data_IF_996352709065
#
_entry.id   IF_996352709065
#
_cell.length_a   1.000
_cell.length_b   1.000
_cell.length_c   1.000
_cell.angle_alpha   90.00
_cell.angle_beta   90.00
_cell.angle_gamma   90.00
#
_symmetry.space_group_name_H-M   'P 1'
#
loop_
_entity.id
_entity.type
_entity.pdbx_description
1 polymer ?
#
# COMPACT_ATOMS: atom_id res chain seq x y z
N UNK A 1 4.41 -5.20 -43.75
CA UNK A 1 3.54 -4.13 -43.26
C UNK A 1 3.55 -4.57 -41.89
N UNK A 2 4.89 -4.45 -40.87
CA UNK A 2 5.36 -4.32 -39.61
C UNK A 2 4.05 -3.52 -38.64
N UNK A 3 2.84 -4.09 -38.07
CA UNK A 3 2.43 -2.98 -37.50
C UNK A 3 1.72 -3.70 -36.23
N UNK A 4 1.97 -3.77 -35.17
CA UNK A 4 1.80 -3.55 -33.85
C UNK A 4 0.65 -4.73 -33.19
N UNK A 5 1.79 -5.60 -32.73
CA UNK A 5 0.54 -6.48 -31.51
C UNK A 5 1.21 -6.09 -30.15
N UNK A 6 1.81 -5.20 -30.22
CA UNK A 6 3.21 -5.81 -29.09
C UNK A 6 2.39 -4.72 -28.00
N UNK A 7 1.90 -3.67 -27.97
CA UNK A 7 1.40 -2.15 -27.24
C UNK A 7 -0.05 -2.42 -26.82
N UNK A 8 -1.16 -3.12 -26.80
CA UNK A 8 -2.11 -3.67 -26.37
C UNK A 8 -2.58 -4.29 -24.83
N UNK A 9 -0.70 -5.61 -24.14
CA UNK A 9 -0.77 -6.00 -23.23
C UNK A 9 -0.18 -4.99 -21.89
N UNK A 10 -0.11 -3.76 -22.32
CA UNK A 10 0.78 -2.56 -21.73
C UNK A 10 -0.72 -1.83 -21.02
N UNK A 11 -1.56 -1.52 -22.30
CA UNK A 11 -3.02 -1.38 -21.35
C UNK A 11 -3.80 -1.96 -20.30
N UNK A 12 -3.54 -3.24 -20.14
CA UNK A 12 -4.66 -4.46 -19.65
C UNK A 12 -4.04 -4.67 -18.21
N UNK A 13 -2.98 -4.24 -17.98
CA UNK A 13 -2.08 -5.29 -16.77
C UNK A 13 -0.94 -4.61 -16.28
N UNK A 14 -0.70 -4.16 -15.57
CA UNK A 14 0.62 -3.15 -15.05
C UNK A 14 1.40 -3.75 -13.78
N UNK A 15 2.33 -4.65 -13.97
CA UNK A 15 3.22 -4.48 -12.63
C UNK A 15 3.83 -3.72 -11.79
N UNK A 16 3.53 -3.63 -10.99
CA UNK A 16 4.08 -2.66 -10.13
C UNK A 16 5.16 -2.90 -8.69
N UNK A 17 6.22 -2.21 -8.66
CA UNK A 17 6.57 -2.83 -7.06
C UNK A 17 6.82 -1.54 -6.48
N UNK A 18 6.17 -1.36 -5.38
CA UNK A 18 5.73 -0.45 -4.58
C UNK A 18 6.56 -0.88 -3.35
N UNK A 19 8.12 0.46 -2.44
CA UNK A 19 8.25 -0.05 -1.67
C UNK A 19 7.73 1.21 -0.87
N UNK A 20 7.72 1.05 0.82
CA UNK A 20 7.27 1.72 1.55
C UNK A 20 8.25 1.81 2.89
N UNK A 21 8.60 2.83 3.51
CA UNK A 21 9.41 3.04 4.49
C UNK A 21 8.54 3.52 5.19
N UNK A 22 8.16 3.21 6.93
CA UNK A 22 7.87 2.69 7.79
C UNK A 22 8.60 3.96 8.74
N UNK A 23 8.14 5.38 8.77
CA UNK A 23 8.45 5.92 9.75
C UNK A 23 8.99 5.55 11.01
N UNK A 24 10.03 5.42 11.87
CA UNK A 24 10.12 4.90 13.10
C UNK A 24 9.66 5.95 13.74
N UNK A 25 8.31 5.67 14.27
CA UNK A 25 8.09 6.72 14.93
C UNK A 25 8.73 7.00 16.47
N UNK A 26 9.44 8.19 16.31
CA UNK A 26 9.94 8.63 17.67
C UNK A 26 9.18 8.87 18.32
N UNK A 27 8.37 7.88 19.39
CA UNK A 27 7.78 8.30 20.28
C UNK A 27 8.19 8.64 21.53
N UNK A 28 8.19 10.23 21.52
CA UNK A 28 9.26 10.78 22.79
C UNK A 28 8.07 10.28 23.89
N UNK A 29 8.18 9.32 25.30
CA UNK A 29 7.79 8.57 26.15
C UNK A 29 8.98 8.31 26.96
N UNK A 30 9.22 8.99 28.23
CA UNK A 30 9.83 8.15 29.32
C UNK A 30 9.10 6.80 29.66
N UNK A 31 10.07 5.53 28.65
CA UNK A 31 9.42 4.24 29.02
C UNK A 31 10.98 3.60 28.76
N UNK A 32 11.05 2.47 29.09
CA UNK A 32 12.38 1.47 29.09
C UNK A 32 12.45 1.45 27.65
N UNK A 33 13.54 1.31 26.79
CA UNK A 33 14.58 1.08 25.59
C UNK A 33 13.73 -0.32 24.95
N UNK A 34 13.30 -1.15 25.65
CA UNK A 34 12.66 -2.49 25.61
C UNK A 34 11.25 -2.33 25.23
N UNK A 35 10.54 -1.62 26.16
CA UNK A 35 9.18 -1.55 25.60
C UNK A 35 8.93 -0.87 24.99
N UNK A 36 9.83 0.24 24.68
CA UNK A 36 9.51 1.39 23.20
C UNK A 36 9.46 0.57 22.03
N UNK A 37 10.42 -0.28 22.14
CA UNK A 37 11.11 -1.20 20.74
C UNK A 37 10.04 -2.15 20.60
N UNK A 38 8.95 -3.10 21.91
CA UNK A 38 8.30 -3.80 21.87
C UNK A 38 6.76 -3.51 21.02
N UNK A 39 6.74 -2.37 21.45
CA UNK A 39 5.53 -1.24 21.42
C UNK A 39 5.91 -0.76 19.31
N UNK A 40 6.95 -0.25 18.89
CA UNK A 40 7.08 -0.08 17.66
C UNK A 40 6.65 -1.20 16.97
N UNK A 41 7.82 -2.47 17.60
CA UNK A 41 7.52 -3.89 16.36
C UNK A 41 6.00 -4.38 16.42
N UNK A 42 5.24 -4.12 17.87
CA UNK A 42 4.17 -4.41 17.90
C UNK A 42 3.51 -3.41 16.70
N UNK A 43 3.49 -2.27 16.49
CA UNK A 43 2.61 -1.35 15.05
C UNK A 43 2.63 -1.57 13.95
N UNK A 44 4.44 -2.09 13.63
CA UNK A 44 5.11 -2.67 12.57
C UNK A 44 4.42 -3.93 12.03
N UNK A 45 4.21 -4.86 13.21
CA UNK A 45 3.16 -5.95 12.85
C UNK A 45 1.55 -5.81 12.38
N UNK A 46 1.24 -4.65 12.60
CA UNK A 46 -0.15 -4.73 11.99
C UNK A 46 -0.04 -3.87 11.18
N UNK A 47 0.88 -3.11 10.19
CA UNK A 47 0.72 -2.21 9.34
C UNK A 47 0.53 -2.82 7.77
N UNK A 48 -0.95 -2.24 7.26
CA UNK A 48 -0.70 -2.63 6.08
C UNK A 48 -1.09 -1.24 4.87
N UNK A 49 -0.79 -1.91 3.88
CA UNK A 49 -0.80 -1.19 2.39
C UNK A 49 -2.33 -1.27 1.36
N UNK A 50 -2.86 -0.32 1.94
CA UNK A 50 -4.09 -0.26 0.24
C UNK A 50 -3.99 0.00 -0.66
N UNK A 51 -4.95 -0.36 -1.68
CA UNK A 51 -4.93 0.50 -3.10
C UNK A 51 -6.02 1.57 -3.03
N UNK A 52 -5.57 2.55 -3.25
CA UNK A 52 -7.01 3.54 -3.16
C UNK A 52 -7.22 3.83 -5.09
N UNK A 53 -8.45 4.04 -4.90
CA UNK A 53 -8.92 4.84 -6.57
C UNK A 53 -8.92 5.94 -6.42
N UNK A 54 -8.28 7.15 -6.91
CA UNK A 54 -7.89 8.61 -7.08
C UNK A 54 -9.47 9.27 -7.16
N UNK A 55 -10.29 8.64 -8.11
CA UNK A 55 -11.44 9.52 -8.32
C UNK A 55 -12.81 9.17 -8.07
N UNK A 56 -12.54 8.03 -6.44
CA UNK A 56 -13.67 8.24 -5.55
C UNK A 56 -13.78 8.68 -4.32
N UNK A 57 -14.40 9.80 -4.18
CA UNK A 57 -14.75 10.46 -2.85
C UNK A 57 -16.24 9.99 -2.53
N UNK A 58 -16.50 9.10 -2.99
CA UNK A 58 -17.72 8.59 -2.58
C UNK A 58 -18.24 7.67 -2.60
N UNK A 59 -16.77 6.26 -2.75
CA UNK A 59 -17.59 5.19 -1.99
C UNK A 59 -16.75 4.55 -1.03
N UNK A 60 -17.76 4.52 0.13
CA UNK A 60 -17.38 4.28 1.25
C UNK A 60 -16.11 3.11 1.36
N UNK A 61 -14.76 3.71 1.32
CA UNK A 61 -13.81 3.24 1.95
C UNK A 61 -12.84 1.17 1.83
N UNK A 62 -13.71 0.89 0.69
CA UNK A 62 -14.14 -0.66 0.71
C UNK A 62 -12.58 -0.49 -0.50
N UNK A 63 -11.28 -0.98 0.53
CA UNK A 63 -10.20 -1.19 -0.52
C UNK A 63 -10.07 -2.02 -1.63
N UNK A 64 -10.12 -1.88 -2.72
CA UNK A 64 -9.63 -3.02 -3.92
C UNK A 64 -8.78 -3.53 -3.40
N UNK A 65 -7.88 -3.59 -2.95
CA UNK A 65 -6.73 -5.07 -2.21
C UNK A 65 -5.80 -4.45 -1.19
N UNK A 66 -5.92 -5.11 -0.15
CA UNK A 66 -4.53 -4.62 0.85
C UNK A 66 -3.79 -5.50 1.63
N UNK A 67 -2.53 -5.39 1.56
CA UNK A 67 -1.62 -6.20 1.87
C UNK A 67 -0.89 -6.03 3.25
N UNK A 68 -0.57 -7.04 4.44
CA UNK A 68 0.33 -6.76 4.93
C UNK A 68 1.68 -5.84 4.47
N UNK A 69 2.22 -5.34 5.41
CA UNK A 69 3.63 -4.51 5.15
C UNK A 69 4.86 -5.82 4.85
N UNK A 70 4.78 -6.79 5.86
CA UNK A 70 5.89 -7.56 5.99
C UNK A 70 5.33 -9.00 5.30
N UNK A 71 4.94 -8.80 4.25
CA UNK A 71 4.24 -9.86 3.40
C UNK A 71 5.64 -10.57 2.67
N UNK A 72 6.24 -9.52 2.06
CA UNK A 72 7.02 -10.02 1.35
C UNK A 72 9.12 -10.26 2.16
N UNK A 73 9.12 -8.67 3.12
CA UNK A 73 10.02 -8.88 3.66
C UNK A 73 9.66 -9.20 5.38
N UNK A 74 10.04 -10.16 5.56
CA UNK A 74 9.41 -10.85 7.34
C UNK A 74 10.70 -10.04 8.72
N UNK A 75 11.61 -8.95 8.17
CA UNK A 75 12.44 -8.71 8.68
C UNK A 75 12.12 -6.73 8.36
N UNK A 76 10.98 -6.82 8.44
CA UNK A 76 10.33 -5.14 8.45
C UNK A 76 9.48 -4.35 9.74
N UNK A 77 9.66 -5.65 10.79
CA UNK A 77 9.34 -4.97 12.20
C UNK A 77 11.03 -4.39 12.33
N UNK A 78 11.98 -5.06 12.09
CA UNK A 78 13.16 -4.23 12.30
C UNK A 78 13.81 -3.33 11.42
N UNK A 79 13.45 -3.85 10.37
CA UNK A 79 14.14 -2.38 8.81
C UNK A 79 13.20 -1.48 8.87
N UNK A 80 12.06 -1.22 9.19
CA UNK A 80 11.03 -0.21 8.44
C UNK A 80 10.62 -0.02 7.18
N UNK A 81 11.70 -1.33 6.40
CA UNK A 81 11.32 -1.10 4.75
C UNK A 81 10.58 -2.38 4.19
N UNK A 82 9.60 -2.22 3.33
CA UNK A 82 8.86 -3.18 3.13
C UNK A 82 8.56 -2.93 1.31
N UNK A 83 8.58 -3.78 0.23
CA UNK A 83 8.41 -3.57 -1.10
C UNK A 83 7.35 -4.60 -1.32
N UNK A 84 5.76 -4.07 -1.81
CA UNK A 84 5.31 -5.03 -2.31
C UNK A 84 4.92 -5.06 -3.90
N UNK A 85 5.11 -6.07 -4.81
CA UNK A 85 4.71 -6.78 -5.80
C UNK A 85 3.41 -7.12 -6.48
N UNK A 86 2.59 -6.18 -6.93
CA UNK A 86 1.27 -5.93 -7.07
C UNK A 86 0.82 -5.51 -8.49
N UNK A 87 0.21 -6.72 -9.10
CA UNK A 87 -0.56 -7.01 -10.86
C UNK A 87 -1.75 -5.78 -10.48
N UNK A 88 -1.67 -4.77 -11.24
CA UNK A 88 -2.96 -3.86 -11.29
C UNK A 88 -3.25 -4.17 -12.54
N UNK A 89 -4.62 -4.22 -12.33
CA UNK A 89 -5.88 -4.06 -13.92
C UNK A 89 -6.55 -2.59 -14.40
N UNK A 90 -6.04 -2.55 -15.64
CA UNK A 90 -7.01 -1.11 -15.85
C UNK A 90 -8.16 -1.00 -15.78
N UNK A 91 -8.77 -0.47 -14.72
CA UNK A 91 -10.20 0.19 -14.12
C UNK A 91 -10.62 1.25 -14.47
N UNK A 92 -10.13 1.71 -15.67
CA UNK A 92 -10.59 3.44 -15.96
C UNK A 92 -10.25 4.49 -15.08
N UNK A 93 -9.17 3.72 -14.43
CA UNK A 93 -8.84 4.90 -13.29
C UNK A 93 -7.53 4.85 -12.51
N UNK A 94 -7.07 5.88 -11.86
CA UNK A 94 -5.55 5.94 -11.83
C UNK A 94 -5.69 5.72 -9.67
N UNK A 95 -4.31 5.00 -9.80
CA UNK A 95 -4.48 4.17 -8.10
C UNK A 95 -3.11 4.68 -7.38
N UNK A 96 -3.74 5.27 -5.88
CA UNK A 96 -2.61 5.74 -5.21
C UNK A 96 -2.29 4.53 -4.04
N UNK A 97 -1.64 4.50 -3.06
CA UNK A 97 -1.00 3.70 -2.66
C UNK A 97 -1.13 3.66 -1.25
N UNK A 98 -1.47 3.85 -0.08
CA UNK A 98 -1.88 4.52 1.43
C UNK A 98 -0.86 3.11 2.54
N UNK A 99 -0.41 3.44 3.18
CA UNK A 99 0.25 2.58 4.12
C UNK A 99 -0.54 3.06 5.80
N UNK A 100 -0.62 1.99 6.48
CA UNK A 100 -1.87 2.44 7.42
C UNK A 100 -0.72 1.85 8.89
N UNK A 101 -0.63 1.93 9.45
CA UNK A 101 -0.27 1.39 10.77
C UNK A 101 -1.60 1.44 12.01
N UNK A 102 -1.44 0.17 12.74
CA UNK A 102 -2.70 0.04 13.46
C UNK A 102 -3.74 -1.14 12.61
N UNK A 103 -3.95 -2.07 13.72
CA UNK A 103 -4.86 -3.18 12.71
C UNK A 103 -6.14 -3.02 11.66
N UNK A 104 -6.35 -4.02 10.87
CA UNK A 104 -7.44 -3.68 10.37
C UNK A 104 -9.25 -3.22 11.17
N UNK A 105 -9.10 -3.92 12.54
CA UNK A 105 -10.29 -4.14 13.07
C UNK A 105 -10.52 -2.37 13.56
N UNK A 106 -11.72 -1.72 13.36
CA UNK A 106 -12.22 -0.37 13.89
C UNK A 106 -12.65 -0.20 15.42
N UNK A 107 -12.67 -1.70 15.92
CA UNK A 107 -13.59 -2.38 17.22
C UNK A 107 -12.20 -2.52 18.27
N UNK A 108 -10.87 -2.81 17.35
CA UNK A 108 -9.60 -2.46 18.66
C UNK A 108 -8.95 -1.81 19.06
N UNK A 109 -8.50 -1.88 20.24
CA UNK A 109 -7.68 0.14 20.60
C UNK A 109 -6.91 0.37 19.47
N UNK A 110 -6.31 -0.27 18.74
CA UNK A 110 -5.59 0.39 17.60
C UNK A 110 -5.72 1.06 16.58
N UNK A 111 -6.69 2.27 16.39
CA UNK A 111 -7.11 2.80 15.03
C UNK A 111 -6.91 2.87 13.78
N UNK A 112 -6.94 2.20 12.75
CA UNK A 112 -5.76 2.75 11.64
C UNK A 112 -5.55 3.85 11.20
N UNK A 113 -4.01 3.98 11.54
CA UNK A 113 -3.61 5.49 11.31
C UNK A 113 -3.15 5.41 9.85
N UNK A 114 -3.64 6.74 9.10
CA UNK A 114 -2.73 6.72 7.94
C UNK A 114 -1.07 7.15 8.24
N UNK A 115 -0.39 6.73 7.57
CA UNK A 115 1.29 7.22 7.69
C UNK A 115 1.97 7.92 6.48
N UNK A 116 1.32 7.01 5.54
CA UNK A 116 2.12 7.57 4.17
C UNK A 116 0.88 7.33 2.80
N UNK A 117 1.01 8.55 1.62
CA UNK A 117 0.10 7.98 0.53
C UNK A 117 1.31 8.01 -0.47
N UNK A 118 1.93 7.08 -0.98
CA UNK A 118 2.32 7.37 -2.80
C UNK A 118 1.95 8.20 -3.67
N UNK A 119 2.62 8.46 -4.76
CA UNK A 119 2.56 8.63 -5.97
C UNK A 119 1.51 8.15 -6.38
N UNK A 120 0.40 8.95 -7.28
CA UNK A 120 -0.69 8.42 -8.37
C UNK A 120 0.12 7.19 -9.24
N UNK A 121 -0.32 6.41 -9.82
CA UNK A 121 -0.10 5.42 -10.71
C UNK A 121 -1.37 5.55 -11.60
N UNK A 122 -0.74 5.84 -13.22
CA UNK A 122 -1.88 5.56 -14.04
C UNK A 122 -1.24 4.64 -15.18
N UNK A 123 -2.57 4.49 -16.05
CA UNK A 123 -2.10 3.34 -17.19
C UNK A 123 -2.09 4.34 -18.17
N UNK A 124 -1.56 3.80 -19.27
CA UNK A 124 -1.01 4.71 -20.21
C UNK A 124 -3.01 5.61 -21.48
N UNK A 125 -3.59 4.35 -21.42
CA UNK A 125 -4.62 4.88 -22.11
C UNK A 125 -5.86 4.08 -20.78
N UNK A 126 -6.50 4.87 -19.75
CA UNK A 126 -7.34 4.40 -18.72
C UNK A 126 -8.63 4.12 -19.78
N UNK A 127 -8.77 4.52 -20.71
CA UNK A 127 -9.91 3.81 -21.52
C UNK A 127 -9.68 3.38 -22.57
N UNK A 128 -9.22 2.08 -22.54
CA UNK A 128 -8.57 0.67 -23.35
C UNK A 128 -9.53 0.07 -23.02
N UNK A 129 -10.08 -0.95 -24.42
CA UNK A 129 -10.79 -1.85 -24.29
C UNK A 129 -10.43 -2.94 -22.74
N UNK A 130 -11.13 -3.42 -22.08
CA UNK A 130 -10.35 -4.14 -20.77
C UNK A 130 -11.40 -5.41 -21.67
N UNK A 131 -11.04 -6.52 -22.43
CA UNK A 131 -11.69 -7.83 -22.56
C UNK A 131 -11.10 -8.99 -21.37
#
# INVERSE_FOLDING_TARGET
MTHGDDDESHNKKKLIIKTFNSIKQGIGGYGSRDDVLSSVQSALKLSWIQMLCTICPNLCFAPIKYQYANYTNPNYKVTGEASLKLQLINQRSDFAFALFTGGLSTVTSRFPALVAVSNTVAFENPNAPVL
#
